data_IF_629986405623
#
_entry.id   IF_629986405623
#
_cell.length_a   1.000
_cell.length_b   1.000
_cell.length_c   1.000
_cell.angle_alpha   90.00
_cell.angle_beta   90.00
_cell.angle_gamma   90.00
#
_symmetry.space_group_name_H-M   'P 1'
#
loop_
_entity.id
_entity.type
_entity.pdbx_description
1 polymer ?
#
# COMPACT_ATOMS: atom_id res chain seq x y z
N UNK A 1 -13.40 -6.44 -22.79
CA UNK A 1 -11.77 -6.48 -21.95
C UNK A 1 -11.54 -6.91 -20.60
N UNK A 2 -10.33 -7.58 -20.44
CA UNK A 2 -10.29 -8.42 -19.63
C UNK A 2 -10.06 -7.46 -18.50
N UNK A 3 -10.21 -7.96 -16.80
CA UNK A 3 -9.78 -7.41 -15.37
C UNK A 3 -8.67 -6.35 -15.47
N UNK A 4 -7.86 -7.20 -16.15
CA UNK A 4 -6.24 -6.83 -16.42
C UNK A 4 -6.05 -5.53 -17.34
N UNK A 5 -7.05 -5.64 -18.21
CA UNK A 5 -7.27 -4.52 -19.45
C UNK A 5 -7.91 -3.33 -18.79
N UNK A 6 -8.57 -3.37 -18.20
CA UNK A 6 -9.61 -2.04 -17.62
C UNK A 6 -8.67 -2.24 -16.20
N UNK A 7 -7.56 -2.62 -15.30
CA UNK A 7 -7.07 -1.94 -14.71
C UNK A 7 -6.15 -1.58 -14.64
N UNK A 8 -5.34 -1.80 -16.25
CA UNK A 8 -4.10 -1.27 -16.51
C UNK A 8 -4.63 -0.03 -17.37
N UNK A 9 -5.59 0.09 -17.73
CA UNK A 9 -6.55 1.48 -18.22
C UNK A 9 -6.63 2.55 -16.90
N UNK A 10 -7.23 2.24 -15.99
CA UNK A 10 -7.41 3.04 -14.82
C UNK A 10 -6.12 4.01 -14.13
N UNK A 11 -4.92 2.73 -14.01
CA UNK A 11 -3.87 3.25 -13.57
C UNK A 11 -2.90 4.01 -15.02
N UNK A 12 -3.14 3.41 -15.80
CA UNK A 12 -2.61 4.67 -17.17
C UNK A 12 -3.18 5.56 -17.01
N UNK A 13 -4.80 6.21 -16.53
CA UNK A 13 -5.22 7.62 -16.44
C UNK A 13 -5.06 8.22 -15.35
N UNK A 14 -4.05 7.79 -13.68
CA UNK A 14 -3.81 8.61 -13.00
C UNK A 14 -2.60 8.65 -12.99
N UNK A 15 -1.61 8.28 -13.99
CA UNK A 15 0.12 8.23 -13.39
C UNK A 15 0.03 9.82 -12.94
N UNK A 16 -0.22 10.54 -14.29
CA UNK A 16 0.11 11.78 -13.41
C UNK A 16 -0.57 12.76 -12.05
N UNK A 17 -0.58 11.98 -11.47
CA UNK A 17 -2.06 12.31 -10.05
C UNK A 17 -1.05 12.35 -8.72
N UNK A 18 0.45 12.35 -9.21
CA UNK A 18 1.01 12.67 -7.96
C UNK A 18 1.27 11.62 -6.87
N UNK A 19 0.94 12.20 -5.26
CA UNK A 19 0.62 11.54 -4.24
C UNK A 19 -1.06 11.52 -4.49
N UNK A 20 -2.08 11.57 -5.16
CA UNK A 20 -2.96 11.07 -5.66
C UNK A 20 -3.88 9.72 -6.46
N UNK A 21 -2.47 9.74 -7.32
CA UNK A 21 -2.61 8.55 -8.17
C UNK A 21 -3.89 7.40 -7.61
N UNK A 22 -3.28 6.64 -6.15
CA UNK A 22 -3.64 5.63 -5.73
C UNK A 22 -4.77 5.95 -4.61
N UNK A 23 -5.04 7.26 -4.53
CA UNK A 23 -5.92 7.93 -3.10
C UNK A 23 -6.07 9.44 -2.38
N UNK A 24 -7.50 9.61 -3.12
CA UNK A 24 -7.13 11.27 -2.92
C UNK A 24 -7.11 11.53 -1.24
N UNK A 25 -6.42 10.34 -0.40
CA UNK A 25 -6.35 11.01 1.04
C UNK A 25 -4.94 11.15 1.09
N UNK A 26 -4.30 12.59 1.33
CA UNK A 26 -2.80 11.83 1.11
C UNK A 26 -1.81 12.12 2.27
N UNK A 27 -2.89 12.20 3.27
CA UNK A 27 -2.64 11.63 4.51
C UNK A 27 -2.00 10.09 4.77
N UNK A 28 -3.56 9.62 4.68
CA UNK A 28 -3.32 8.03 4.85
C UNK A 28 -1.88 7.24 4.06
N UNK A 29 -1.70 8.02 3.40
CA UNK A 29 -0.51 7.73 2.04
C UNK A 29 0.88 8.32 2.66
N UNK A 30 0.90 9.22 3.17
CA UNK A 30 2.23 9.49 4.06
C UNK A 30 1.99 8.52 5.29
N UNK A 31 0.84 7.98 5.84
CA UNK A 31 1.16 7.15 7.04
C UNK A 31 1.32 5.36 6.59
N UNK A 32 1.33 5.08 5.11
CA UNK A 32 1.64 4.20 4.43
C UNK A 32 2.99 4.02 4.10
N UNK A 33 3.59 5.60 3.77
CA UNK A 33 4.79 5.37 3.59
C UNK A 33 5.97 5.33 4.57
N UNK A 34 5.66 5.87 5.70
CA UNK A 34 6.46 6.20 7.09
C UNK A 34 6.19 4.54 7.64
N UNK A 35 4.80 4.07 7.18
CA UNK A 35 4.96 2.66 7.83
C UNK A 35 6.15 1.61 7.45
N UNK A 36 6.20 1.60 5.94
CA UNK A 36 7.28 1.02 4.95
C UNK A 36 8.46 1.49 5.69
N UNK A 37 8.75 2.63 5.63
CA UNK A 37 10.34 2.99 5.39
C UNK A 37 10.53 2.79 7.26
N UNK A 38 10.25 2.83 7.81
CA UNK A 38 9.98 2.18 9.42
C UNK A 38 10.84 0.72 9.43
N UNK A 39 10.24 0.01 8.53
CA UNK A 39 10.75 -1.03 8.37
C UNK A 39 12.10 -1.53 7.50
N UNK A 40 12.49 -0.03 7.04
CA UNK A 40 13.48 -0.87 6.04
C UNK A 40 14.75 0.41 6.55
N UNK A 41 16.08 -0.53 6.59
CA UNK A 41 17.49 0.21 7.17
C UNK A 41 18.18 0.13 5.60
N UNK A 42 19.12 1.52 6.41
CA UNK A 42 20.54 1.97 5.32
C UNK A 42 21.07 0.02 4.67
N UNK A 43 21.64 0.53 3.71
CA UNK A 43 22.10 -0.92 2.48
C UNK A 43 21.38 -1.72 2.57
N UNK A 44 19.73 -1.81 2.48
CA UNK A 44 18.92 -2.80 2.37
C UNK A 44 18.81 -2.64 0.20
N UNK A 45 18.20 -4.01 0.03
CA UNK A 45 18.15 -3.94 -1.87
C UNK A 45 16.91 -4.14 -1.12
N UNK A 46 15.91 -3.64 -1.90
CA UNK A 46 14.68 -3.48 -1.83
C UNK A 46 13.71 -3.36 -3.22
N UNK A 47 12.67 -3.99 -2.86
CA UNK A 47 11.51 -4.17 -4.44
C UNK A 47 10.44 -3.57 -4.56
N UNK A 48 10.13 -2.81 -4.70
CA UNK A 48 8.11 -2.34 -4.55
C UNK A 48 7.85 -2.65 -5.54
N UNK A 49 6.55 -3.69 -5.61
CA UNK A 49 5.91 -4.66 -6.65
C UNK A 49 4.14 -3.54 -6.43
N UNK A 50 4.17 -3.25 -7.26
CA UNK A 50 2.99 -2.30 -8.38
C UNK A 50 3.49 -0.87 -7.70
N UNK A 51 4.83 0.08 -7.93
CA UNK A 51 5.17 1.17 -7.20
C UNK A 51 4.53 2.20 -7.80
N UNK A 52 3.42 1.70 -8.83
CA UNK A 52 2.84 3.41 -9.52
C UNK A 52 4.07 3.51 -10.39
N UNK A 53 3.70 5.45 -9.88
CA UNK A 53 4.45 6.45 -9.98
C UNK A 53 5.85 6.74 -8.93
N UNK A 54 6.12 5.83 -8.54
CA UNK A 54 7.41 6.27 -7.98
C UNK A 54 7.50 6.78 -6.49
N UNK A 55 6.43 7.29 -6.16
CA UNK A 55 6.26 7.93 -4.81
C UNK A 55 7.13 7.65 -3.59
N UNK A 56 6.62 6.60 -3.20
CA UNK A 56 7.01 5.75 -2.41
C UNK A 56 8.64 5.61 -2.86
N UNK A 57 9.14 5.00 -3.03
CA UNK A 57 10.49 4.42 -4.02
C UNK A 57 11.35 5.53 -3.79
N UNK A 58 10.77 6.77 -4.32
CA UNK A 58 11.91 7.98 -4.54
C UNK A 58 11.95 8.38 -3.49
N UNK A 59 11.18 8.47 -2.46
CA UNK A 59 11.01 8.90 -1.19
C UNK A 59 11.84 8.17 -0.04
N UNK A 60 11.97 7.03 -0.42
CA UNK A 60 12.99 5.78 0.39
C UNK A 60 14.29 6.23 0.14
N UNK A 61 14.60 6.19 -1.35
CA UNK A 61 15.73 6.41 -2.10
C UNK A 61 16.58 7.65 -1.18
N UNK A 62 15.76 8.90 -1.12
CA UNK A 62 15.52 10.37 -0.63
C UNK A 62 16.60 10.57 0.74
N UNK A 63 16.01 9.66 1.39
CA UNK A 63 15.76 9.60 2.71
C UNK A 63 16.23 8.56 3.56
N UNK A 64 17.12 7.34 2.80
CA UNK A 64 17.81 5.60 3.09
C UNK A 64 18.61 5.93 2.02
N UNK A 65 19.86 5.28 2.74
CA UNK A 65 20.89 5.09 1.19
C UNK A 65 20.45 3.31 1.33
N UNK A 66 19.53 3.18 0.47
CA UNK A 66 19.02 1.99 -0.07
C UNK A 66 19.01 1.89 -1.75
N UNK A 67 18.78 0.56 -2.21
CA UNK A 67 19.05 0.45 -3.62
C UNK A 67 17.25 -0.54 -4.07
N UNK A 68 16.44 0.09 -4.29
CA UNK A 68 14.84 0.54 -4.86
C UNK A 68 14.69 0.15 -6.40
N UNK A 69 14.35 -1.18 -6.48
CA UNK A 69 13.94 -1.30 -7.72
C UNK A 69 12.15 -1.38 -7.48
N UNK A 70 11.65 -0.51 -8.63
CA UNK A 70 10.34 -0.23 -8.41
C UNK A 70 9.47 -0.84 -9.88
N UNK A 71 8.38 -1.63 -9.63
CA UNK A 71 8.29 -2.38 -11.05
C UNK A 71 5.96 -1.81 -11.07
N UNK A 72 5.78 -2.25 -11.89
CA UNK A 72 4.68 -1.67 -12.27
C UNK A 72 4.02 -2.16 -13.80
N UNK A 73 2.81 -2.52 -13.43
CA UNK A 73 2.44 -2.91 -15.17
C UNK A 73 2.08 -1.62 -16.53
N UNK A 74 2.03 -0.54 -15.90
CA UNK A 74 1.26 0.30 -16.19
C UNK A 74 2.69 0.93 -16.91
N UNK A 75 2.99 1.47 -18.01
CA UNK A 75 3.84 1.77 -18.65
C UNK A 75 4.21 3.73 -18.47
N UNK A 76 2.58 4.33 -18.35
CA UNK A 76 2.49 5.08 -18.29
C UNK A 76 3.20 5.27 -16.82
N UNK A 77 2.40 4.62 -15.80
CA UNK A 77 3.16 4.97 -14.24
C UNK A 77 4.49 4.63 -14.33
N UNK A 78 5.16 3.77 -14.99
CA UNK A 78 6.31 3.59 -14.68
C UNK A 78 7.52 5.22 -15.57
N UNK A 79 6.55 5.81 -16.63
CA UNK A 79 7.39 6.77 -17.22
C UNK A 79 7.26 7.82 -16.13
N UNK A 80 5.93 7.81 -15.32
CA UNK A 80 5.86 9.02 -14.80
C UNK A 80 6.88 8.65 -12.83
N UNK A 81 7.14 7.48 -12.85
CA UNK A 81 8.06 6.96 -11.88
C UNK A 81 9.63 8.04 -12.19
N UNK A 82 9.96 7.44 -13.52
CA UNK A 82 11.42 7.41 -13.89
C UNK A 82 11.52 9.11 -13.86
N UNK A 83 10.61 9.91 -14.18
CA UNK A 83 10.73 11.16 -14.44
C UNK A 83 10.83 11.52 -13.08
N UNK A 84 9.71 11.15 -12.36
CA UNK A 84 10.15 11.80 -10.59
C UNK A 84 11.34 11.46 -10.06
N UNK A 85 12.44 10.19 -10.13
CA UNK A 85 13.03 9.83 -9.77
C UNK A 85 14.44 10.45 -10.60
N UNK A 86 14.63 10.85 -11.77
CA UNK A 86 15.28 11.83 -12.71
C UNK A 86 15.06 13.61 -12.00
N UNK A 87 14.09 13.73 -11.63
CA UNK A 87 14.16 15.11 -10.95
C UNK A 87 14.29 15.43 -9.69
N UNK A 88 14.17 14.09 -8.76
CA UNK A 88 14.15 14.63 -7.40
C UNK A 88 15.31 13.59 -6.76
N UNK A 89 16.21 12.59 -7.58
CA UNK A 89 17.42 11.99 -7.20
C UNK A 89 18.66 12.32 -8.57
N UNK A 90 18.62 13.48 -8.96
CA UNK A 90 19.53 13.66 -9.99
C UNK A 90 20.07 12.60 -10.76
N UNK A 91 21.51 12.86 -10.49
CA UNK A 91 22.79 11.57 -10.50
C UNK A 91 23.01 10.58 -9.56
N UNK A 92 21.73 10.68 -8.84
CA UNK A 92 21.69 9.03 -7.32
C UNK A 92 21.10 7.65 -8.45
N UNK A 93 21.27 6.87 -8.42
CA UNK A 93 21.01 5.46 -8.78
C UNK A 93 20.56 4.83 -8.11
N UNK A 94 19.77 5.20 -7.29
CA UNK A 94 19.23 4.37 -5.80
C UNK A 94 17.88 4.20 -6.19
N UNK A 95 16.80 4.55 -7.27
CA UNK A 95 15.57 3.93 -7.52
C UNK A 95 15.71 3.66 -9.15
N UNK A 96 15.26 2.46 -9.59
CA UNK A 96 14.94 1.96 -10.85
C UNK A 96 13.76 1.45 -10.93
N UNK A 97 12.99 1.79 -12.35
CA UNK A 97 11.87 1.42 -12.50
C UNK A 97 11.51 0.78 -13.78
N UNK A 98 11.78 -0.45 -14.12
CA UNK A 98 10.77 -1.39 -14.97
C UNK A 98 9.23 -1.16 -15.38
N UNK A 99 8.44 -1.78 -16.49
CA UNK A 99 7.42 -2.43 -16.68
C UNK A 99 7.67 -3.86 -15.99
N UNK A 100 6.52 -4.20 -15.41
CA UNK A 100 6.59 -5.97 -15.42
C UNK A 100 5.30 -6.18 -14.06
N UNK A 101 4.64 -7.13 -14.29
CA UNK A 101 3.77 -7.52 -12.94
C UNK A 101 4.20 -8.84 -12.40
N UNK A 102 3.63 -8.90 -11.18
CA UNK A 102 3.90 -10.29 -10.48
C UNK A 102 3.71 -11.68 -11.22
N UNK A 103 2.99 -11.76 -12.25
CA UNK A 103 2.98 -12.69 -13.18
C UNK A 103 4.09 -13.01 -14.20
N UNK A 104 4.53 -12.13 -14.38
CA UNK A 104 5.71 -11.70 -15.50
C UNK A 104 6.84 -10.54 -15.07
N UNK A 105 7.68 -10.97 -13.92
CA UNK A 105 8.79 -10.40 -13.77
C UNK A 105 10.31 -10.51 -14.17
N UNK A 106 10.08 -8.78 -14.37
CA UNK A 106 11.78 -9.04 -15.30
C UNK A 106 12.54 -10.19 -14.92
N UNK A 107 13.55 -10.51 -15.74
CA UNK A 107 14.51 -11.71 -15.13
C UNK A 107 15.51 -10.69 -14.69
N UNK A 108 16.46 -11.87 -13.95
CA UNK A 108 17.54 -11.32 -13.56
C UNK A 108 17.75 -10.37 -12.18
N UNK A 109 16.51 -9.99 -11.70
CA UNK A 109 16.06 -9.18 -10.14
C UNK A 109 17.12 -9.77 -9.16
N UNK A 110 17.45 -10.94 -9.31
CA UNK A 110 18.25 -11.37 -7.82
C UNK A 110 17.24 -11.29 -6.57
N UNK A 111 17.88 -11.29 -5.64
CA UNK A 111 17.18 -11.66 -4.19
C UNK A 111 17.40 -10.04 -3.29
N UNK A 112 16.05 -10.10 -2.51
CA UNK A 112 15.74 -8.72 -1.56
C UNK A 112 16.27 -8.51 -0.33
N UNK A 113 16.64 -7.71 0.45
CA UNK A 113 15.98 -7.49 2.05
C UNK A 113 14.69 -7.44 2.57
N UNK A 114 14.35 -6.34 1.60
CA UNK A 114 12.59 -6.56 2.20
C UNK A 114 11.75 -6.01 0.11
N UNK A 115 11.08 -7.01 0.25
CA UNK A 115 9.75 -6.79 -0.38
C UNK A 115 8.86 -5.83 0.00
N UNK A 116 7.99 -4.92 -0.74
CA UNK A 116 7.03 -4.48 -0.32
C UNK A 116 5.69 -4.42 -1.63
N UNK A 117 4.76 -4.41 -0.90
CA UNK A 117 3.56 -3.83 -2.08
C UNK A 117 2.81 -3.16 -1.18
N UNK A 118 2.11 -2.12 -1.76
CA UNK A 118 1.35 -0.79 -0.99
C UNK A 118 0.06 -0.53 -1.93
N UNK A 119 -1.28 -1.28 -1.78
CA UNK A 119 -2.62 -1.71 -2.46
C UNK A 119 -2.07 -2.21 -3.71
N UNK A 120 -1.64 -3.27 -3.54
CA UNK A 120 -1.59 -3.33 -5.14
C UNK A 120 -2.08 -4.94 -5.13
N UNK A 121 -1.84 -5.99 -4.00
CA UNK A 121 -2.73 -7.28 -4.60
C UNK A 121 -4.46 -6.97 -4.23
N UNK A 122 -4.41 -6.04 -3.55
CA UNK A 122 -6.35 -5.53 -3.94
C UNK A 122 -6.64 -5.54 -4.98
N UNK A 123 -5.86 -4.90 -6.09
CA UNK A 123 -6.13 -5.22 -7.59
C UNK A 123 -5.72 -6.39 -7.94
N UNK A 124 -5.65 -7.59 -7.39
CA UNK A 124 -6.21 -8.97 -8.21
C UNK A 124 -7.39 -9.26 -7.78
N UNK A 125 -8.27 -10.15 -9.00
CA UNK A 125 -9.49 -10.06 -8.66
C UNK A 125 -10.11 -10.91 -7.25
N UNK A 126 -9.07 -11.57 -7.31
CA UNK A 126 -9.64 -13.06 -6.01
C UNK A 126 -8.28 -13.32 -4.98
N UNK A 127 -8.99 -13.92 -3.76
CA UNK A 127 -8.16 -14.43 -2.83
C UNK A 127 -6.76 -15.70 -3.63
N UNK A 128 -7.18 -16.42 -4.58
CA UNK A 128 -6.43 -17.25 -5.09
C UNK A 128 -5.11 -16.56 -5.84
N UNK A 129 -5.26 -15.77 -6.75
CA UNK A 129 -4.34 -14.62 -7.32
C UNK A 129 -3.60 -13.65 -6.14
N UNK A 130 -4.18 -13.54 -5.47
CA UNK A 130 -3.27 -12.45 -4.05
C UNK A 130 -2.46 -13.45 -3.66
N UNK A 131 -2.87 -14.74 -3.21
CA UNK A 131 -2.22 -15.97 -2.28
C UNK A 131 -0.99 -16.43 -3.27
N UNK A 132 -0.85 -16.70 -4.84
CA UNK A 132 -0.46 -17.04 -5.80
C UNK A 132 0.92 -15.77 -5.80
N UNK A 133 0.57 -14.47 -5.67
CA UNK A 133 1.73 -13.71 -5.43
C UNK A 133 2.12 -13.05 -4.51
N UNK A 134 1.55 -13.81 -3.51
CA UNK A 134 2.36 -13.66 -2.10
C UNK A 134 3.33 -15.16 -2.28
N UNK A 135 3.22 -16.28 -2.78
CA UNK A 135 4.30 -17.16 -2.72
C UNK A 135 5.23 -16.60 -4.18
N UNK A 136 5.51 -16.05 -4.69
CA UNK A 136 6.26 -15.47 -6.14
C UNK A 136 7.19 -14.69 -5.22
N UNK A 137 6.47 -13.83 -4.24
CA UNK A 137 7.03 -12.31 -3.34
C UNK A 137 8.33 -13.40 -2.63
N UNK A 138 7.86 -14.81 -2.28
CA UNK A 138 8.25 -15.23 -1.03
C UNK A 138 9.58 -16.05 -1.44
N UNK A 139 9.54 -16.38 -2.89
CA UNK A 139 10.70 -17.04 -3.79
C UNK A 139 11.92 -15.96 -3.63
N UNK A 140 11.70 -14.59 -3.94
CA UNK A 140 12.27 -13.44 -4.45
C UNK A 140 13.14 -12.95 -2.90
N UNK A 141 12.84 -13.07 -1.79
CA UNK A 141 13.65 -13.03 -0.58
C UNK A 141 14.88 -13.58 0.00
N UNK A 142 15.70 -12.77 0.34
CA UNK A 142 16.73 -13.68 0.65
C UNK A 142 16.05 -14.13 2.04
N UNK A 143 16.97 -15.54 2.72
CA UNK A 143 17.10 -15.99 3.91
C UNK A 143 17.15 -14.50 5.38
N UNK A 144 16.33 -14.54 5.98
CA UNK A 144 15.76 -13.59 7.14
C UNK A 144 15.24 -12.26 6.42
N UNK A 145 15.16 -12.26 5.02
CA UNK A 145 14.42 -10.64 4.49
C UNK A 145 12.68 -11.24 4.90
N UNK A 146 12.87 -9.54 4.56
CA UNK A 146 11.03 -9.69 4.90
C UNK A 146 10.10 -9.28 3.62
N UNK A 147 8.58 -9.68 3.76
CA UNK A 147 7.62 -8.62 3.02
C UNK A 147 7.08 -7.98 3.67
N UNK A 148 6.51 -7.00 3.34
CA UNK A 148 5.56 -6.12 3.83
C UNK A 148 4.61 -5.32 2.94
N UNK A 149 3.67 -6.33 3.21
CA UNK A 149 2.35 -6.29 2.54
C UNK A 149 1.39 -5.58 3.30
N UNK A 150 1.43 -3.98 2.78
CA UNK A 150 0.64 -2.82 3.26
C UNK A 150 -0.91 -3.07 1.94
N UNK A 151 -1.73 -3.16 2.88
CA UNK A 151 -2.79 -3.65 2.18
C UNK A 151 -4.33 -3.40 2.46
N UNK A 152 -5.74 -3.08 1.59
CA UNK A 152 -7.15 -3.13 2.81
C UNK A 152 -7.12 -3.99 3.30
N UNK A 153 -7.87 -4.08 4.33
CA UNK A 153 -8.46 -4.93 4.98
C UNK A 153 -10.13 -5.07 4.99
N UNK A 154 -10.41 -6.32 4.90
CA UNK A 154 -11.94 -6.42 4.73
C UNK A 154 -12.62 -6.44 6.47
N UNK A 155 -12.02 -6.76 7.24
CA UNK A 155 -12.45 -6.96 8.93
C UNK A 155 -12.07 -5.58 9.48
N UNK A 156 -10.51 -4.75 9.04
CA UNK A 156 -10.10 -3.57 9.35
C UNK A 156 -11.48 -2.50 8.86
N UNK A 157 -12.00 -2.81 7.31
CA UNK A 157 -13.49 -1.52 7.16
C UNK A 157 -14.49 -2.13 7.64
N UNK A 158 -14.78 -3.59 7.93
CA UNK A 158 -16.16 -3.87 8.90
C UNK A 158 -15.78 -3.09 10.14
N UNK A 159 -14.94 -3.60 10.98
CA UNK A 159 -14.54 -2.91 12.49
C UNK A 159 -14.83 -1.17 12.28
N UNK A 160 -14.40 -0.51 11.43
CA UNK A 160 -14.86 0.87 11.02
C UNK A 160 -16.18 1.09 10.47
N UNK A 161 -16.58 0.55 10.37
CA UNK A 161 -18.23 0.55 9.77
C UNK A 161 -19.15 0.35 10.85
N UNK A 162 -18.78 -0.62 11.45
CA UNK A 162 -19.71 -1.02 12.54
C UNK A 162 -19.42 0.54 13.82
N UNK A 163 -18.34 1.30 13.52
CA UNK A 163 -17.88 2.48 14.78
C UNK A 163 -19.12 3.52 13.88
N UNK A 164 -19.07 3.46 12.56
CA UNK A 164 -19.69 4.90 11.99
C UNK A 164 -21.37 4.42 11.62
N UNK A 165 -22.10 3.28 11.94
CA UNK A 165 -23.20 3.02 11.94
C UNK A 165 -23.43 3.28 13.24
N UNK A 166 -23.09 3.06 14.58
CA UNK A 166 -23.48 3.27 15.83
C UNK A 166 -23.76 5.00 16.20
N UNK A 167 -22.87 5.47 15.23
CA UNK A 167 -22.85 7.38 14.98
C UNK A 167 -24.04 7.57 14.26
N UNK A 168 -25.02 6.94 13.81
CA UNK A 168 -25.40 7.18 12.29
C UNK A 168 -25.05 7.53 10.93
N UNK A 169 -23.55 6.74 10.67
CA UNK A 169 -23.40 7.40 9.43
C UNK A 169 -23.27 6.47 8.28
N UNK A 170 -23.59 6.42 6.95
CA UNK A 170 -23.78 4.68 6.10
C UNK A 170 -22.47 4.56 6.36
N UNK A 171 -22.20 3.26 5.97
CA UNK A 171 -21.21 2.16 5.58
C UNK A 171 -20.35 2.99 4.20
N UNK A 172 -18.85 2.74 4.23
CA UNK A 172 -17.89 2.39 3.50
C UNK A 172 -18.40 1.24 2.46
N UNK A 173 -17.91 1.53 1.11
CA UNK A 173 -18.18 0.09 0.57
C UNK A 173 -16.41 0.98 -0.19
N UNK A 174 -16.33 -0.65 -0.65
CA UNK A 174 -15.21 -1.07 -1.82
C UNK A 174 -15.14 -0.48 -2.65
N UNK A 175 -14.29 0.35 -3.35
CA UNK A 175 -14.04 0.05 -4.82
C UNK A 175 -14.34 -1.06 -5.56
N UNK A 176 -15.29 -0.68 -6.89
CA UNK A 176 -16.08 -2.38 -7.40
C UNK A 176 -14.34 -2.96 -7.99
N UNK A 177 -13.52 -1.92 -8.35
CA UNK A 177 -12.21 -2.21 -8.94
C UNK A 177 -11.09 -3.20 -8.02
N UNK A 178 -11.49 -2.95 -6.51
CA UNK A 178 -10.33 -3.55 -5.46
C UNK A 178 -11.26 -4.42 -4.88
N UNK A 179 -10.32 -5.99 -4.70
CA UNK A 179 -10.70 -7.23 -3.61
C UNK A 179 -10.27 -7.07 -2.53
N UNK A 180 -10.76 -6.00 -1.43
CA UNK A 180 -10.03 -6.54 -0.19
C UNK A 180 -9.82 -7.53 0.50
N UNK A 181 -8.60 -7.76 1.19
CA UNK A 181 -8.06 -9.23 1.85
C UNK A 181 -8.78 -9.36 3.32
N UNK A 182 -8.92 -10.84 3.25
CA UNK A 182 -9.97 -10.95 4.90
C UNK A 182 -8.31 -11.39 5.28
N UNK A 183 -8.62 -10.67 6.56
CA UNK A 183 -7.87 -11.10 7.51
C UNK A 183 -7.31 -12.64 8.15
N UNK A 184 -8.55 -13.44 8.24
CA UNK A 184 -8.43 -15.13 8.50
C UNK A 184 -7.81 -15.68 7.08
N UNK A 185 -8.16 -15.06 6.20
CA UNK A 185 -7.25 -15.94 4.85
C UNK A 185 -5.63 -15.95 4.84
N UNK A 186 -4.99 -14.69 5.29
CA UNK A 186 -3.76 -14.43 5.45
C UNK A 186 -3.21 -15.19 6.34
N UNK A 187 -3.92 -15.20 7.72
CA UNK A 187 -3.46 -15.78 9.06
C UNK A 187 -3.69 -17.14 8.72
N UNK A 188 -4.15 -17.85 8.07
CA UNK A 188 -4.66 -19.17 7.37
C UNK A 188 -3.46 -19.85 6.13
N UNK A 189 -2.55 -18.79 5.51
CA UNK A 189 -2.08 -18.89 3.94
C UNK A 189 -0.45 -19.50 4.57
N UNK A 190 -0.91 -20.77 4.14
CA UNK A 190 0.91 -21.72 4.58
C UNK A 190 1.95 -21.18 3.24
N UNK A 191 2.93 -20.88 3.10
CA UNK A 191 3.95 -20.29 2.74
C UNK A 191 4.89 -21.27 2.77
N UNK A 192 5.63 -22.26 1.71
CA UNK A 192 7.02 -22.52 1.90
C UNK A 192 7.87 -21.52 2.20
N UNK A 193 9.07 -21.32 3.27
CA UNK A 193 9.83 -20.81 3.34
C UNK A 193 9.24 -19.22 4.08
N UNK A 194 8.41 -18.76 4.12
CA UNK A 194 8.02 -17.43 4.26
C UNK A 194 6.77 -17.42 5.59
N UNK A 195 7.23 -16.64 6.85
CA UNK A 195 6.41 -16.87 7.88
C UNK A 195 5.48 -15.64 8.54
N UNK A 196 4.81 -15.45 8.39
CA UNK A 196 3.32 -14.23 8.94
C UNK A 196 4.22 -14.25 10.48
N UNK A 197 5.18 -12.75 10.02
CA UNK A 197 5.11 -12.65 11.79
C UNK A 197 4.34 -11.70 12.63
N UNK A 198 3.79 -10.96 12.00
CA UNK A 198 2.84 -10.50 12.74
C UNK A 198 2.35 -9.07 11.95
N UNK A 199 0.98 -9.04 12.38
CA UNK A 199 0.26 -7.85 11.97
C UNK A 199 0.30 -6.60 12.19
N UNK A 200 0.24 -5.52 11.75
CA UNK A 200 0.31 -4.20 12.19
C UNK A 200 -0.80 -3.37 11.83
N UNK A 201 -1.28 -2.80 12.53
CA UNK A 201 -2.90 -2.13 12.31
C UNK A 201 -2.22 -0.48 12.39
N UNK A 202 -1.24 0.33 11.77
CA UNK A 202 -0.51 1.20 11.83
C UNK A 202 -1.44 2.54 11.53
N UNK A 203 -2.43 2.59 10.88
CA UNK A 203 -3.76 3.58 10.74
C UNK A 203 -4.62 3.49 11.28
N UNK A 204 -5.01 2.72 11.93
CA UNK A 204 -6.38 2.79 13.23
C UNK A 204 -7.33 4.36 13.59
N UNK A 205 -6.38 4.85 14.91
CA UNK A 205 -6.59 5.98 15.16
C UNK A 205 -6.48 7.29 13.73
N UNK A 206 -6.13 6.58 12.60
CA UNK A 206 -6.27 7.98 11.55
C UNK A 206 -7.43 7.66 11.05
N UNK A 207 -7.68 6.04 10.74
CA UNK A 207 -9.44 5.92 9.72
C UNK A 207 -10.42 6.33 10.66
N UNK A 208 -10.52 6.41 12.30
CA UNK A 208 -11.20 6.09 13.15
C UNK A 208 -11.59 7.93 13.10
N UNK A 209 -10.57 8.59 13.58
CA UNK A 209 -10.86 10.04 13.26
C UNK A 209 -11.45 10.65 12.11
N UNK A 210 -10.84 9.90 11.06
CA UNK A 210 -10.92 10.94 9.37
C UNK A 210 -12.26 10.25 9.15
N UNK A 211 -12.56 9.18 9.10
CA UNK A 211 -13.47 8.63 8.59
C UNK A 211 -14.81 8.21 9.43
N UNK A 212 -14.74 8.80 10.77
CA UNK A 212 -15.89 8.54 12.20
C UNK A 212 -15.82 9.92 12.41
N UNK A 213 -15.11 10.23 13.68
CA UNK A 213 -15.45 11.52 13.96
C UNK A 213 -15.92 12.81 13.12
N UNK A 214 -14.24 13.29 11.96
CA UNK A 214 -14.34 14.38 10.95
C UNK A 214 -16.22 14.20 10.16
N UNK A 215 -16.18 13.06 9.61
CA UNK A 215 -17.69 12.73 8.96
C UNK A 215 -18.79 12.78 9.80
N UNK A 216 -18.87 12.41 11.11
CA UNK A 216 -19.89 12.97 12.02
C UNK A 216 -19.89 14.50 11.93
N UNK A 217 -19.00 15.04 12.38
CA UNK A 217 -18.74 16.59 12.65
C UNK A 217 -19.20 17.43 11.26
N UNK A 218 -19.18 16.76 9.94
CA UNK A 218 -18.95 17.41 8.75
C UNK A 218 -20.71 16.74 8.59
N UNK A 219 -21.56 16.08 9.37
CA UNK A 219 -22.79 15.51 8.81
C UNK A 219 -23.57 16.51 10.06
N UNK A 220 -23.11 16.52 11.27
CA UNK A 220 -24.15 17.69 12.10
C UNK A 220 -24.21 19.01 11.32
N UNK A 221 -23.36 19.47 10.50
CA UNK A 221 -22.47 20.55 9.78
C UNK A 221 -23.63 20.77 8.77
N UNK A 222 -24.15 19.47 7.93
CA UNK A 222 -24.94 19.86 7.26
C UNK A 222 -23.48 19.89 5.85
N UNK A 223 -22.58 19.22 5.67
CA UNK A 223 -20.94 19.34 5.00
C UNK A 223 -20.88 18.24 4.42
N UNK A 224 -19.89 18.08 3.25
CA UNK A 224 -19.43 16.83 3.32
C UNK A 224 -17.93 16.96 4.05
N UNK A 225 -17.20 15.58 4.61
CA UNK A 225 -15.95 15.59 5.60
C UNK A 225 -15.15 15.54 4.12
N UNK A 226 -13.88 16.59 4.67
CA UNK A 226 -12.89 17.04 4.26
C UNK A 226 -11.72 16.48 4.67
N UNK A 227 -10.66 16.24 3.75
CA UNK A 227 -9.08 15.34 4.37
C UNK A 227 -8.40 16.45 5.10
N UNK A 228 -8.54 17.84 4.79
CA UNK A 228 -8.01 18.64 5.31
C UNK A 228 -8.80 19.13 6.56
N UNK A 229 -9.89 18.61 7.20
CA UNK A 229 -10.04 19.05 8.20
C UNK A 229 -8.87 18.90 9.39
N UNK A 230 -9.32 20.01 10.32
CA UNK A 230 -8.20 20.57 11.48
C UNK A 230 -7.75 18.73 13.00
N UNK A 231 -9.19 17.56 12.75
CA UNK A 231 -9.05 16.51 13.07
C UNK A 231 -7.95 15.54 12.44
N UNK A 232 -7.95 15.86 11.19
CA UNK A 232 -7.38 15.00 10.40
C UNK A 232 -5.78 15.48 10.48
N UNK A 233 -5.32 16.25 10.72
CA UNK A 233 -3.78 17.00 11.06
C UNK A 233 -3.77 16.07 12.52
N UNK A 234 -4.70 16.37 13.49
CA UNK A 234 -4.66 15.58 14.88
C UNK A 234 -4.31 13.92 14.65
N UNK A 235 -4.44 13.22 13.97
CA UNK A 235 -5.30 12.30 14.19
C UNK A 235 -3.83 11.69 13.64
N UNK A 236 -2.83 12.36 12.22
CA UNK A 236 -1.69 12.35 11.42
C UNK A 236 -0.63 11.85 12.65
N UNK A 237 -0.82 12.44 13.88
CA UNK A 237 0.49 12.41 15.00
C UNK A 237 0.04 11.85 16.52
N UNK A 238 -1.19 11.08 16.18
CA UNK A 238 -1.27 9.89 17.35
C UNK A 238 -0.90 8.88 16.85
N UNK A 239 -0.33 8.29 17.85
CA UNK A 239 -0.15 6.72 17.70
C UNK A 239 -1.52 5.55 17.34
N UNK A 240 -0.90 4.41 16.57
CA UNK A 240 -2.29 3.75 15.98
C UNK A 240 -2.80 3.03 17.79
N UNK A 241 -4.40 3.29 17.60
CA UNK A 241 -4.86 2.76 19.50
C UNK A 241 -6.04 2.29 18.53
N UNK A 242 -6.55 0.58 18.73
CA UNK A 242 -7.41 -0.18 18.18
C UNK A 242 -6.77 -1.07 17.07
N UNK A 243 -8.06 -1.43 16.29
CA UNK A 243 -8.09 -2.38 15.52
C UNK A 243 -8.84 -1.84 14.01
N UNK A 244 -9.28 -0.99 13.73
CA UNK A 244 -9.96 -0.24 13.18
C UNK A 244 -9.46 0.24 11.62
N UNK A 245 -8.08 0.07 11.41
CA UNK A 245 -7.56 0.41 10.24
C UNK A 245 -8.23 -0.42 9.23
N UNK A 246 -8.42 0.52 8.01
CA UNK A 246 -8.70 -0.18 7.06
C UNK A 246 -7.85 0.21 6.38
N UNK A 247 -6.46 -0.30 6.11
CA UNK A 247 -4.73 -0.30 5.88
C UNK A 247 -4.12 -0.82 6.86
N UNK A 248 -3.89 -1.96 6.60
CA UNK A 248 -3.01 -3.09 7.63
C UNK A 248 -1.69 -3.12 6.94
N UNK A 249 -0.63 -3.70 7.82
CA UNK A 249 0.80 -4.08 7.26
C UNK A 249 0.84 -5.33 7.97
N UNK A 250 0.73 -6.46 7.00
CA UNK A 250 1.08 -7.98 7.26
C UNK A 250 2.59 -7.88 7.21
N UNK A 251 3.46 -8.53 8.33
CA UNK A 251 4.87 -8.24 7.80
C UNK A 251 4.90 -9.57 8.05
N UNK A 252 5.76 -10.58 6.75
CA UNK A 252 6.44 -11.42 6.67
C UNK A 252 7.98 -11.83 6.72
N UNK A 253 8.32 -12.61 6.92
CA UNK A 253 9.64 -13.12 7.04
C UNK A 253 10.27 -14.30 6.81
N UNK A 254 11.09 -14.42 5.33
CA UNK A 254 11.58 -15.60 5.17
C UNK A 254 12.63 -16.44 5.94
N UNK A 255 12.38 -17.50 5.46
CA UNK A 255 13.75 -18.63 6.71
C UNK A 255 14.88 -18.86 5.98
#
# INVERSE_FOLDING_TARGET
>A
MTHAEQNKALWDSRADLGMSAGTNDVRAKRLEMRAISAKIEDGMRVLDIGCGNGITAVDLALTKRVDVIGIDHSEKMIAAAKTLAEKSLGCLTSAEFCVGSIDALPKGLGLFDVIYTERMLVNLPDWEEQASAIYSIGKMLRSGGKYLMVECSMDGLSALNDCRESVGLSRITPPEHTTYIDDASVDNLYVPGLRLERTIDFTSSYYFLSRVVNAWQAKQLGQEPSYDAPVNGLADTLPAIGSVGQVRMWVWQAR
#
